data_IF_210918147415
#
_entry.id   IF_210918147415
#
_cell.length_a   1.000
_cell.length_b   1.000
_cell.length_c   1.000
_cell.angle_alpha   90.00
_cell.angle_beta   90.00
_cell.angle_gamma   90.00
#
_symmetry.space_group_name_H-M   'P 1'
#
loop_
_entity.id
_entity.type
_entity.pdbx_description
1 polymer ?
#
# COMPACT_ATOMS: atom_id res chain seq x y z
N UNK A 1 -6.27 -9.94 -0.32
CA UNK A 1 -5.33 -8.94 -0.68
C UNK A 1 -4.98 -9.10 -2.18
N UNK A 2 -5.56 -7.92 -3.05
CA UNK A 2 -5.48 -8.15 -4.36
C UNK A 2 -3.97 -7.45 -4.99
N UNK A 3 -2.79 -7.87 -5.34
CA UNK A 3 -1.82 -6.92 -5.87
C UNK A 3 -2.01 -6.90 -7.29
N UNK A 4 -1.80 -5.60 -7.57
CA UNK A 4 -2.11 -4.17 -8.09
C UNK A 4 -1.83 -5.37 -9.84
N UNK A 5 -0.24 -5.87 -9.67
CA UNK A 5 0.51 -6.49 -10.56
C UNK A 5 -0.45 -7.53 -10.86
N UNK A 6 -0.95 -8.56 -10.42
CA UNK A 6 -2.07 -9.69 -10.99
C UNK A 6 -3.43 -8.99 -11.69
N UNK A 7 -4.11 -7.71 -11.07
CA UNK A 7 -5.14 -6.95 -11.81
C UNK A 7 -4.95 -7.12 -13.18
N UNK A 8 -3.99 -6.15 -13.34
CA UNK A 8 -3.29 -5.75 -14.25
C UNK A 8 -2.83 -6.68 -15.62
N UNK A 9 -2.00 -7.81 -15.09
CA UNK A 9 -2.40 -9.39 -16.18
C UNK A 9 -3.32 -9.98 -16.22
N UNK A 10 -4.17 -10.18 -15.55
CA UNK A 10 -5.43 -10.86 -15.69
C UNK A 10 -6.60 -10.26 -16.61
N UNK A 11 -6.49 -8.69 -16.25
CA UNK A 11 -7.44 -7.70 -17.02
C UNK A 11 -6.51 -7.62 -18.24
N UNK A 12 -5.59 -7.27 -18.55
CA UNK A 12 -4.60 -7.12 -19.75
C UNK A 12 -4.75 -5.16 -20.23
N UNK A 13 -4.99 -4.76 -18.69
CA UNK A 13 -4.83 -3.23 -19.06
C UNK A 13 -3.45 -2.51 -17.96
N UNK A 14 -3.34 -1.04 -18.31
CA UNK A 14 -2.43 -0.23 -18.18
C UNK A 14 -2.48 -0.44 -16.12
N UNK A 15 -1.26 0.35 -15.81
CA UNK A 15 -1.32 0.66 -14.22
C UNK A 15 -2.45 1.79 -14.29
N UNK A 16 -2.34 2.64 -14.87
CA UNK A 16 -3.39 4.21 -14.35
C UNK A 16 -5.02 3.31 -14.84
N UNK A 17 -5.45 2.07 -15.50
CA UNK A 17 -6.53 1.97 -15.31
C UNK A 17 -6.42 0.73 -14.44
N UNK A 18 -5.97 -0.15 -13.55
CA UNK A 18 -6.03 -0.72 -12.76
C UNK A 18 -5.83 0.49 -11.21
N UNK A 19 -5.37 1.74 -11.51
CA UNK A 19 -5.44 2.54 -10.23
C UNK A 19 -6.74 3.33 -10.03
N UNK A 20 -7.53 3.89 -11.46
CA UNK A 20 -9.06 4.18 -11.53
C UNK A 20 -10.23 2.95 -11.22
N UNK A 21 -9.47 1.61 -11.68
CA UNK A 21 -10.89 0.62 -11.23
C UNK A 21 -11.04 0.07 -9.36
N UNK A 22 -9.73 0.18 -9.09
CA UNK A 22 -9.29 -0.18 -7.55
C UNK A 22 -9.84 1.10 -6.57
N UNK A 23 -9.43 2.35 -7.55
CA UNK A 23 -9.82 3.73 -6.49
C UNK A 23 -11.51 3.63 -6.85
N UNK A 24 -12.22 3.14 -8.26
CA UNK A 24 -13.92 3.42 -8.00
C UNK A 24 -14.31 2.43 -7.59
N UNK A 25 -13.63 0.64 -7.05
CA UNK A 25 -14.18 -0.16 -6.15
C UNK A 25 -13.84 0.19 -4.74
N UNK A 26 -13.43 1.18 -4.75
CA UNK A 26 -12.61 1.50 -2.99
C UNK A 26 -14.26 2.64 -2.76
N UNK A 27 -14.92 3.45 -4.03
CA UNK A 27 -15.87 4.32 -3.54
C UNK A 27 -17.26 3.69 -3.28
N UNK A 28 -17.17 2.14 -4.06
CA UNK A 28 -18.32 1.53 -3.72
C UNK A 28 -18.43 0.75 -2.85
N UNK A 29 -17.11 0.72 -1.66
CA UNK A 29 -16.86 -0.14 -0.33
C UNK A 29 -16.40 -1.31 -0.29
N UNK A 30 -16.52 -1.59 -1.94
CA UNK A 30 -16.09 -2.75 -2.02
C UNK A 30 -14.43 -3.48 -2.23
N UNK A 31 -14.04 -2.66 -1.99
CA UNK A 31 -12.77 -2.39 -1.53
C UNK A 31 -11.96 -1.25 -0.03
N UNK A 32 -11.13 -2.01 0.21
CA UNK A 32 -10.88 -0.94 1.16
C UNK A 32 -9.31 -1.17 0.85
N UNK A 33 -8.51 0.20 1.06
CA UNK A 33 -7.13 0.61 0.50
C UNK A 33 -6.35 0.48 1.77
N UNK A 34 -5.28 -0.53 1.62
CA UNK A 34 -4.28 -0.49 2.90
C UNK A 34 -2.79 -0.21 3.01
N UNK A 35 -2.04 0.85 3.27
CA UNK A 35 -1.44 1.29 3.76
C UNK A 35 0.08 0.45 3.86
N UNK A 36 0.99 0.09 2.77
CA UNK A 36 2.37 -0.97 3.58
C UNK A 36 3.37 0.21 3.14
N UNK A 37 4.33 0.47 4.31
CA UNK A 37 5.37 0.84 4.08
C UNK A 37 6.84 0.22 4.01
N UNK A 38 7.47 0.01 2.58
CA UNK A 38 9.06 -0.42 2.38
C UNK A 38 10.10 0.08 3.99
N UNK A 39 10.79 -0.58 4.68
CA UNK A 39 11.97 0.16 4.67
C UNK A 39 12.96 -0.57 4.49
N UNK A 40 13.79 0.05 3.52
CA UNK A 40 15.08 -0.41 3.17
C UNK A 40 16.12 -0.66 4.25
N UNK A 41 16.19 -0.52 5.41
CA UNK A 41 16.53 -0.75 6.37
C UNK A 41 16.58 -1.99 7.03
N UNK A 42 15.43 -2.21 7.07
CA UNK A 42 14.72 -3.86 7.40
C UNK A 42 15.08 -5.27 6.81
N UNK A 43 16.34 -5.28 6.55
CA UNK A 43 16.52 -6.40 5.87
C UNK A 43 16.78 -7.62 6.71
N UNK A 44 16.88 -7.01 8.23
CA UNK A 44 16.46 -8.38 9.49
C UNK A 44 15.70 -8.78 9.81
N UNK A 45 14.48 -8.35 9.59
CA UNK A 45 13.04 -8.95 9.93
C UNK A 45 12.10 -9.35 9.00
N UNK A 46 12.06 -8.70 7.55
CA UNK A 46 11.05 -8.65 6.89
C UNK A 46 9.33 -8.10 7.62
N UNK A 47 9.53 -7.22 8.68
CA UNK A 47 8.33 -6.90 8.95
C UNK A 47 7.82 -5.39 8.58
N UNK A 48 6.98 -5.67 7.67
CA UNK A 48 6.13 -4.64 7.03
C UNK A 48 5.05 -4.62 7.83
N UNK A 49 4.79 -3.34 7.94
CA UNK A 49 3.33 -2.18 9.06
C UNK A 49 2.59 -2.54 7.88
N UNK A 50 1.09 -2.61 7.81
CA UNK A 50 -0.13 -2.14 7.39
C UNK A 50 -0.87 -1.33 8.04
N UNK A 51 -1.24 -0.03 7.31
CA UNK A 51 -2.32 1.08 8.15
C UNK A 51 -3.36 1.10 7.60
N UNK A 52 -4.50 1.56 8.10
CA UNK A 52 -5.93 1.59 6.95
C UNK A 52 -5.99 2.88 7.05
N UNK A 53 -5.55 4.14 7.41
CA UNK A 53 -5.68 5.34 6.85
C UNK A 53 -4.40 5.89 6.33
N UNK A 54 -3.98 6.84 5.44
CA UNK A 54 -2.81 7.20 4.76
C UNK A 54 -2.19 8.47 6.14
N UNK A 55 -3.22 9.18 7.08
CA UNK A 55 -2.85 9.50 7.61
C UNK A 55 -2.25 9.05 9.32
N UNK A 56 -2.32 7.72 9.45
CA UNK A 56 -2.15 7.27 10.15
C UNK A 56 -0.57 7.29 9.97
N UNK A 57 0.20 7.68 8.54
CA UNK A 57 1.39 6.76 8.03
C UNK A 57 2.60 8.24 8.62
N UNK A 58 3.26 7.76 9.77
CA UNK A 58 4.31 8.51 10.01
C UNK A 58 5.13 9.53 9.03
N UNK A 59 5.04 10.90 9.17
CA UNK A 59 5.73 11.23 8.48
C UNK A 59 7.42 11.04 8.25
N UNK A 60 7.61 11.67 9.37
CA UNK A 60 9.27 11.87 9.43
C UNK A 60 9.98 10.74 10.26
N UNK A 61 9.64 10.12 11.05
CA UNK A 61 10.14 9.07 11.53
C UNK A 61 9.63 7.58 11.96
N UNK A 62 10.88 6.75 11.17
CA UNK A 62 10.19 5.14 11.36
C UNK A 62 10.89 4.83 12.60
N UNK A 63 10.00 4.24 13.72
CA UNK A 63 10.23 4.01 15.00
C UNK A 63 11.10 2.60 14.89
N UNK A 64 11.39 1.76 14.11
CA UNK A 64 12.14 0.97 13.87
C UNK A 64 13.55 1.15 13.06
N UNK A 65 13.71 1.87 12.60
CA UNK A 65 15.41 2.45 11.96
C UNK A 65 15.90 3.24 12.97
N UNK A 66 17.02 3.48 13.55
CA UNK A 66 18.17 4.55 13.59
C UNK A 66 18.40 5.60 12.75
N UNK A 67 17.67 5.41 11.73
CA UNK A 67 18.36 6.40 10.96
C UNK A 67 16.80 7.70 10.33
N UNK A 68 15.98 7.43 10.88
CA UNK A 68 14.83 7.82 10.60
C UNK A 68 14.13 8.47 9.41
N UNK A 69 14.02 7.27 8.18
CA UNK A 69 13.37 7.09 7.37
C UNK A 69 12.11 8.57 7.28
N UNK A 70 11.90 8.60 5.83
CA UNK A 70 11.13 9.47 5.44
C UNK A 70 10.15 8.39 5.05
N UNK A 71 8.75 7.94 5.40
CA UNK A 71 7.93 7.11 4.88
C UNK A 71 7.45 7.03 3.71
N UNK A 72 6.87 8.38 3.36
CA UNK A 72 5.87 8.98 1.88
C UNK A 72 6.28 8.14 0.89
N UNK A 73 7.22 8.63 0.60
CA UNK A 73 7.63 8.08 -0.86
C UNK A 73 7.73 6.37 -1.25
N UNK A 74 7.64 5.92 0.02
CA UNK A 74 7.47 4.23 -0.31
C UNK A 74 6.16 3.34 0.16
N UNK A 75 5.32 4.17 0.09
CA UNK A 75 3.74 3.79 0.59
C UNK A 75 3.69 2.73 -0.61
N UNK A 76 3.30 1.98 -0.52
CA UNK A 76 2.40 0.62 -1.65
C UNK A 76 0.80 0.61 -1.00
N UNK A 77 0.28 1.19 -1.88
CA UNK A 77 -1.12 0.73 -1.88
C UNK A 77 -1.28 -0.75 -2.45
N UNK A 78 -1.81 -1.14 -1.18
CA UNK A 78 -2.65 -2.54 -0.97
C UNK A 78 -4.32 -2.48 -1.28
N UNK A 79 -5.04 -3.25 -1.78
CA UNK A 79 -6.39 -3.10 -1.40
C UNK A 79 -6.86 -4.84 -0.92
N UNK A 80 -7.77 -4.61 0.15
CA UNK A 80 -9.01 -5.94 0.80
C UNK A 80 -10.17 -5.58 0.53
N UNK A 81 -10.81 -6.93 -0.53
CA UNK A 81 -11.67 -6.98 -0.60
C UNK A 81 -12.89 -7.26 0.56
N UNK A 82 -14.15 -5.94 0.73
CA UNK A 82 -14.97 -5.85 1.92
C UNK A 82 -15.43 -6.96 1.93
N UNK A 83 -16.13 -8.05 2.85
CA UNK A 83 -17.27 -8.72 2.90
C UNK A 83 -18.70 -7.82 3.11
#
# INVERSE_FOLDING_TARGET
MIPSKVVKRELKVSYEEVHRLMTFLSTKEILKPKYKILCENNCLTGASKSYDDLDDIPINICDRCERECVLLEKVIIEFEVCN
#
